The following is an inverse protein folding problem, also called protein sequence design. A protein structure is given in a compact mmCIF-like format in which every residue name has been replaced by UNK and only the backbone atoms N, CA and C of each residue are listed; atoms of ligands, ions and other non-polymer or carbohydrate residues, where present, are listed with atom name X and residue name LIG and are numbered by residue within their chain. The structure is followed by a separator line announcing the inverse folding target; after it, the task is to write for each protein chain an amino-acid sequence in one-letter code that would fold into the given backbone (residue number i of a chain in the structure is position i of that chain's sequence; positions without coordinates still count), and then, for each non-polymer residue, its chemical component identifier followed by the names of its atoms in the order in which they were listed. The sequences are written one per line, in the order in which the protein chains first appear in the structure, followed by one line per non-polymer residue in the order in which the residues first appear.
data_IF_445071774494
#
_entry.id   IF_445071774494
#
_cell.length_a   1.000
_cell.length_b   1.000
_cell.length_c   1.000
_cell.angle_alpha   90.00
_cell.angle_beta   90.00
_cell.angle_gamma   90.00
#
_symmetry.space_group_name_H-M   'P 1'
#
loop_
_entity.id
_entity.type
_entity.pdbx_description
1 polymer ?
#
# COMPACT_ATOMS: atom_id res chain seq x y z
N UNK A 1 -17.36 30.94 -29.82
CA UNK A 1 -16.09 30.74 -28.71
C UNK A 1 -16.37 30.37 -27.56
N UNK A 2 -16.02 30.00 -26.75
CA UNK A 2 -16.23 30.51 -24.91
C UNK A 2 -15.40 30.87 -23.73
N UNK A 3 -15.39 32.16 -23.42
CA UNK A 3 -14.30 32.73 -22.50
C UNK A 3 -13.98 31.73 -21.53
N UNK A 4 -12.66 31.37 -21.25
CA UNK A 4 -12.03 30.65 -20.26
C UNK A 4 -11.42 31.58 -18.86
N UNK A 5 -13.08 31.11 -18.03
CA UNK A 5 -12.85 31.82 -16.85
C UNK A 5 -11.98 32.08 -15.59
N UNK A 6 -11.50 32.19 -14.64
CA UNK A 6 -10.46 32.15 -13.18
C UNK A 6 -11.22 30.40 -13.16
N UNK A 7 -12.28 30.06 -12.94
CA UNK A 7 -13.01 28.90 -12.62
C UNK A 7 -12.80 27.81 -13.48
N UNK A 8 -12.59 27.71 -14.55
CA UNK A 8 -12.34 26.87 -16.07
C UNK A 8 -10.43 26.34 -15.99
N UNK A 9 -9.81 26.94 -15.25
CA UNK A 9 -8.37 27.09 -15.44
C UNK A 9 -8.12 26.18 -14.53
N UNK A 10 -7.36 25.03 -14.81
CA UNK A 10 -7.00 23.62 -13.93
C UNK A 10 -6.58 24.85 -12.58
N UNK A 11 -6.64 23.96 -11.13
CA UNK A 11 -6.04 24.37 -10.43
C UNK A 11 -4.63 24.59 -10.41
N UNK A 12 -3.57 25.09 -9.97
CA UNK A 12 -2.67 25.56 -9.64
C UNK A 12 -1.43 24.01 -9.51
N UNK A 13 -2.35 23.29 -8.35
CA UNK A 13 -1.89 21.99 -8.22
C UNK A 13 -2.84 20.79 -9.03
N UNK A 14 -2.54 20.71 -10.20
CA UNK A 14 -3.41 19.99 -10.89
C UNK A 14 -3.21 18.29 -10.53
N UNK A 15 -3.89 17.96 -9.51
CA UNK A 15 -4.29 16.33 -9.29
C UNK A 15 -5.58 15.94 -9.98
N UNK A 16 -6.37 16.68 -10.68
CA UNK A 16 -7.31 15.35 -10.83
C UNK A 16 -7.42 14.32 -11.46
N UNK A 17 -7.61 13.63 -11.62
CA UNK A 17 -8.10 12.80 -12.24
C UNK A 17 -8.14 12.48 -13.84
N UNK A 18 -7.64 12.20 -14.55
CA UNK A 18 -8.16 12.31 -16.18
C UNK A 18 -9.66 11.46 -15.93
N UNK A 19 -10.61 12.21 -16.23
CA UNK A 19 -12.05 11.43 -16.08
C UNK A 19 -12.14 11.06 -17.42
N UNK A 20 -11.07 10.64 -18.27
CA UNK A 20 -11.18 9.87 -19.85
C UNK A 20 -10.88 8.72 -19.44
N UNK A 21 -10.29 7.67 -18.52
CA UNK A 21 -9.75 6.85 -17.91
C UNK A 21 -11.02 5.84 -18.17
N UNK A 22 -10.60 4.74 -18.88
CA UNK A 22 -11.78 3.23 -19.15
C UNK A 22 -12.29 2.96 -17.90
N UNK A 23 -13.59 2.86 -18.16
CA UNK A 23 -14.51 2.21 -17.14
C UNK A 23 -14.04 0.63 -16.49
N UNK A 24 -13.23 0.63 -15.58
CA UNK A 24 -12.48 -0.73 -15.12
C UNK A 24 -11.66 -0.41 -14.43
N UNK A 25 -11.35 0.62 -13.50
CA UNK A 25 -10.69 1.11 -12.94
C UNK A 25 -10.18 0.19 -11.81
N UNK A 26 -9.06 -0.44 -11.39
CA UNK A 26 -8.88 -1.45 -10.10
C UNK A 26 -9.86 -0.40 -8.71
N UNK A 27 -10.23 -1.57 -7.94
CA UNK A 27 -10.78 -0.45 -6.93
C UNK A 27 -9.18 -0.38 -5.78
N UNK A 28 -9.11 -1.43 -6.01
CA UNK A 28 -7.19 -1.59 -5.30
C UNK A 28 -6.79 -0.89 -5.69
N UNK A 29 -6.18 -0.75 -6.99
CA UNK A 29 -4.99 0.22 -7.19
C UNK A 29 -5.54 1.43 -7.94
N UNK A 30 -6.36 2.31 -7.43
CA UNK A 30 -7.07 3.44 -7.97
C UNK A 30 -6.27 4.79 -8.49
N UNK A 31 -5.57 4.95 -9.53
CA UNK A 31 -4.31 6.12 -9.11
C UNK A 31 -4.65 7.00 -8.54
N UNK A 32 -3.74 7.63 -7.67
CA UNK A 32 -3.94 8.83 -6.53
C UNK A 32 -2.86 9.76 -7.10
N UNK A 33 -3.21 11.53 -7.42
CA UNK A 33 -2.70 12.22 -8.08
C UNK A 33 -2.50 12.04 -9.17
N UNK A 34 -0.95 12.99 -9.47
CA UNK A 34 -0.99 12.98 -11.00
C UNK A 34 1.24 13.65 -10.83
N UNK A 35 2.01 12.72 -11.34
CA UNK A 35 3.60 13.23 -11.16
C UNK A 35 3.86 13.94 -12.13
N UNK A 36 4.99 14.56 -12.29
CA UNK A 36 5.28 15.80 -13.14
C UNK A 36 6.61 15.15 -13.43
N UNK A 37 6.74 15.71 -14.81
CA UNK A 37 8.03 15.53 -15.58
C UNK A 37 8.18 14.24 -15.87
N UNK A 38 9.22 13.87 -16.51
CA UNK A 38 9.65 12.28 -16.57
C UNK A 38 9.98 11.61 -15.27
N UNK A 39 9.81 10.13 -15.74
CA UNK A 39 10.63 8.70 -14.79
C UNK A 39 11.29 8.52 -15.21
N UNK A 40 12.20 8.36 -14.48
CA UNK A 40 12.99 7.50 -13.76
C UNK A 40 13.06 6.13 -13.11
N UNK A 41 13.53 4.68 -14.03
CA UNK A 41 13.42 2.94 -13.27
C UNK A 41 14.40 2.86 -12.65
N UNK A 42 14.36 2.29 -11.32
CA UNK A 42 15.41 1.83 -10.25
C UNK A 42 14.84 0.40 -9.92
N UNK A 43 15.53 -0.77 -10.01
CA UNK A 43 15.68 -2.46 -9.34
C UNK A 43 14.54 -2.02 -7.91
N UNK A 44 13.87 -2.44 -7.58
CA UNK A 44 13.70 -2.70 -5.73
C UNK A 44 14.58 -4.05 -5.12
N UNK A 45 15.11 -3.45 -4.19
CA UNK A 45 16.31 -4.62 -3.99
C UNK A 45 14.82 -5.81 -3.28
N UNK A 46 15.27 -7.08 -2.39
CA UNK A 46 14.25 -7.85 -2.55
C UNK A 46 13.73 -7.14 -1.04
N UNK A 47 14.83 -6.83 -0.12
CA UNK A 47 14.08 -5.96 1.43
C UNK A 47 12.74 -4.92 0.54
N UNK A 48 13.07 -4.01 0.28
CA UNK A 48 12.06 -3.19 -0.39
C UNK A 48 10.45 -3.77 -0.74
N UNK A 49 10.66 -4.74 -2.20
CA UNK A 49 9.85 -5.45 -2.54
C UNK A 49 9.09 -6.05 -1.28
N UNK A 50 9.42 -7.23 -0.19
CA UNK A 50 8.95 -7.86 0.64
C UNK A 50 8.24 -6.69 1.70
N UNK A 51 9.08 -5.56 2.21
CA UNK A 51 8.17 -4.32 2.92
C UNK A 51 7.26 -3.59 2.51
N UNK A 52 7.49 -3.33 1.05
CA UNK A 52 5.92 -2.87 0.20
C UNK A 52 5.06 -3.59 0.29
N UNK A 53 5.08 -5.10 -0.41
CA UNK A 53 4.46 -6.22 -0.13
C UNK A 53 3.24 -6.41 1.42
N UNK A 54 4.52 -6.53 2.08
CA UNK A 54 3.51 -6.63 3.40
C UNK A 54 3.02 -5.71 3.82
N UNK A 55 3.22 -4.05 3.84
CA UNK A 55 2.53 -2.61 4.00
C UNK A 55 1.20 -3.06 3.16
N UNK A 56 1.02 -3.21 1.66
CA UNK A 56 0.01 -3.63 0.91
C UNK A 56 -1.25 -4.52 1.49
N UNK A 57 -0.85 -5.72 1.41
CA UNK A 57 -1.35 -7.16 2.73
C UNK A 57 -2.26 -6.28 3.62
N UNK A 58 -1.10 -5.59 4.61
CA UNK A 58 -2.13 -5.32 6.05
C UNK A 58 -2.58 -4.32 6.10
N UNK A 59 -2.68 -3.24 5.00
CA UNK A 59 -3.04 -1.92 5.41
C UNK A 59 -4.64 -1.88 3.91
N UNK A 60 -4.76 -3.24 3.44
CA UNK A 60 -6.07 -3.29 2.53
C UNK A 60 -7.15 -4.01 2.84
N UNK A 61 -8.28 -3.40 2.70
CA UNK A 61 -9.45 -3.69 3.51
C UNK A 61 -10.24 -5.18 2.49
N UNK A 62 -9.54 -5.19 1.31
CA UNK A 62 -9.80 -6.11 0.55
C UNK A 62 -9.00 -7.57 0.71
N UNK A 63 -7.99 -7.79 1.52
CA UNK A 63 -7.21 -8.66 1.77
C UNK A 63 -7.49 -9.10 3.45
N UNK A 64 -8.52 -8.04 4.10
CA UNK A 64 -8.69 -8.77 5.24
C UNK A 64 -9.15 -9.99 5.99
N UNK A 65 -10.31 -9.94 4.79
CA UNK A 65 -10.96 -11.43 5.15
C UNK A 65 -10.15 -12.67 5.05
N UNK A 66 -8.84 -12.41 4.15
CA UNK A 66 -8.13 -13.88 4.03
C UNK A 66 -6.85 -13.84 5.18
N UNK A 67 -6.79 -12.35 5.57
CA UNK A 67 -6.01 -12.24 6.89
C UNK A 67 -6.71 -13.14 8.33
N UNK A 68 -8.06 -12.80 8.43
CA UNK A 68 -8.43 -13.12 9.62
C UNK A 68 -8.93 -14.80 9.35
N UNK A 69 -8.93 -14.92 8.27
CA UNK A 69 -8.80 -16.79 8.28
C UNK A 69 -7.69 -17.40 7.88
N UNK A 70 -6.54 -16.72 7.76
CA UNK A 70 -4.99 -17.07 8.29
C UNK A 70 -4.73 -17.16 9.75
N UNK A 71 -5.35 -16.28 10.71
CA UNK A 71 -5.29 -16.08 11.86
C UNK A 71 -6.45 -17.42 12.70
N UNK A 72 -7.29 -17.85 11.89
CA UNK A 72 -8.26 -18.89 12.30
C UNK A 72 -7.25 -19.99 11.66
N UNK A 73 -6.80 -20.11 10.62
CA UNK A 73 -6.18 -21.59 10.43
C UNK A 73 -4.92 -22.04 11.69
N UNK A 74 -3.89 -20.63 11.96
CA UNK A 74 -3.03 -20.74 13.18
C UNK A 74 -3.34 -21.35 14.32
N UNK A 75 -4.65 -20.57 14.78
CA UNK A 75 -5.59 -21.00 16.11
C UNK A 75 -5.72 -22.44 15.99
N UNK A 76 -6.57 -23.41 14.87
CA UNK A 76 -6.78 -24.53 14.67
C UNK A 76 -5.74 -25.39 14.48
N UNK A 77 -4.64 -25.02 13.58
CA UNK A 77 -3.38 -25.92 13.91
C UNK A 77 -2.57 -26.21 15.52
N UNK A 78 -2.65 -25.39 16.00
CA UNK A 78 -2.17 -25.03 17.37
C UNK A 78 -2.97 -26.20 18.14
N UNK A 79 -2.36 -27.35 18.62
CA UNK A 79 -2.79 -28.23 19.40
C UNK A 79 -3.14 -28.29 20.83
N UNK A 80 -4.18 -28.10 21.15
CA UNK A 80 -4.80 -27.77 22.50
C UNK A 80 -4.19 -26.46 23.66
N UNK A 81 -3.50 -25.89 23.17
CA UNK A 81 -3.23 -24.37 23.62
C UNK A 81 -3.37 -23.23 23.02
N UNK A 82 -4.66 -22.46 22.90
CA UNK A 82 -4.50 -21.18 21.87
C UNK A 82 -3.34 -20.40 21.97
N UNK A 83 -2.46 -19.96 20.81
CA UNK A 83 -1.59 -19.29 20.94
C UNK A 83 -1.89 -17.37 21.87
N UNK A 84 -0.68 -16.90 22.21
CA UNK A 84 -1.31 -15.98 22.84
C UNK A 84 -0.91 -14.43 21.27
N UNK A 85 -1.97 -14.01 21.82
CA UNK A 85 -2.62 -12.51 20.63
C UNK A 85 -0.83 -11.99 19.96
N UNK A 86 -0.24 -11.99 21.12
CA UNK A 86 1.19 -11.33 20.63
C UNK A 86 2.10 -12.04 19.65
N UNK A 87 1.23 -13.91 20.28
CA UNK A 87 2.48 -14.44 18.95
C UNK A 87 1.89 -14.89 17.59
N UNK A 88 0.34 -14.92 17.62
CA UNK A 88 -0.40 -15.01 16.66
C UNK A 88 0.05 -14.19 15.91
N UNK A 89 -0.04 -12.32 16.03
CA UNK A 89 -0.16 -11.41 15.02
C UNK A 89 1.17 -11.18 14.62
N UNK A 90 2.35 -11.81 15.59
CA UNK A 90 4.09 -11.81 15.04
C UNK A 90 4.05 -13.29 14.18
N UNK A 91 3.08 -14.10 14.25
CA UNK A 91 3.29 -14.98 12.87
C UNK A 91 2.20 -14.58 11.64
N UNK A 92 1.14 -13.70 12.06
CA UNK A 92 0.74 -13.28 10.69
C UNK A 92 1.54 -12.28 9.51
N UNK A 93 2.14 -11.41 10.95
CA UNK A 93 3.17 -10.50 10.21
C UNK A 93 4.21 -11.21 9.64
N UNK A 94 4.61 -12.18 9.71
CA UNK A 94 5.89 -12.72 9.03
C UNK A 94 5.88 -13.64 8.35
N UNK A 95 4.50 -14.16 8.28
CA UNK A 95 4.09 -15.62 7.31
C UNK A 95 2.75 -15.09 6.18
N UNK A 96 2.31 -14.68 6.68
CA UNK A 96 0.82 -14.17 5.72
C UNK A 96 1.08 -13.90 4.46
N UNK A 97 2.55 -12.59 3.82
CA UNK A 97 2.88 -12.62 2.95
C UNK A 97 3.22 -14.06 1.74
N UNK A 98 3.51 -14.96 2.24
CA UNK A 98 3.85 -16.17 1.47
C UNK A 98 2.85 -16.93 1.95
N UNK A 99 1.81 -16.83 2.46
CA UNK A 99 0.25 -18.14 2.36
C UNK A 99 -0.35 -17.68 1.64
N UNK A 100 -0.43 -15.95 1.42
CA UNK A 100 -1.42 -15.39 0.59
C UNK A 100 -1.68 -15.42 -0.89
N UNK A 101 -0.29 -16.01 -0.98
CA UNK A 101 -0.47 -15.75 -2.93
C UNK A 101 -1.21 -17.57 -3.41
N UNK A 102 -0.56 -18.50 -1.88
CA UNK A 102 -1.32 -19.38 -2.31
C UNK A 102 -2.78 -19.79 -1.94
N UNK A 103 -3.09 -19.12 -0.73
CA UNK A 103 -4.48 -19.19 -0.71
C UNK A 103 -5.36 -18.36 -2.02
N UNK A 104 -4.85 -17.32 -2.57
CA UNK A 104 -4.93 -16.70 -4.08
C UNK A 104 -5.09 -17.32 -5.11
N UNK A 105 -4.55 -18.42 -5.20
CA UNK A 105 -3.41 -19.04 -6.43
C UNK A 105 -4.06 -20.72 -7.04
N UNK A 106 -4.68 -20.55 -5.44
CA UNK A 106 -5.51 -22.49 -5.84
C UNK A 106 -4.24 -23.49 -5.90
N UNK A 107 -3.31 -23.87 -4.78
CA UNK A 107 -2.91 -25.27 -4.43
C UNK A 107 -3.49 -26.08 -3.56
N UNK A 108 -4.55 -25.29 -2.74
CA UNK A 108 -5.56 -26.31 -2.14
C UNK A 108 -6.67 -25.31 -2.03
N UNK A 109 -7.90 -26.77 -1.88
CA UNK A 109 -9.36 -26.33 -2.08
C UNK A 109 -9.80 -24.95 -1.44
N UNK A 110 -10.66 -24.19 -2.58
CA UNK A 110 -10.75 -22.67 -1.84
C UNK A 110 -11.49 -22.81 -0.90
N UNK A 111 -11.38 -22.57 -0.13
CA UNK A 111 -12.11 -22.55 1.97
C UNK A 111 -13.05 -21.29 1.55
N UNK A 112 -12.77 -19.98 0.73
CA UNK A 112 -13.90 -19.25 0.04
C UNK A 112 -14.25 -19.39 -1.40
N UNK A 113 -15.62 -18.82 -1.09
CA UNK A 113 -16.49 -19.85 -2.84
C UNK A 113 -16.64 -18.44 -3.54
N UNK A 114 -15.66 -17.39 -3.35
CA UNK A 114 -15.62 -15.98 -4.15
C UNK A 114 -14.96 -16.07 -4.96
N UNK A 115 -15.62 -15.56 -6.09
CA UNK A 115 -14.74 -15.34 -7.49
C UNK A 115 -13.41 -14.30 -7.35
N UNK A 116 -12.25 -14.58 -7.23
CA UNK A 116 -11.20 -14.12 -6.85
C UNK A 116 -11.05 -13.07 -7.65
N UNK A 117 -10.78 -11.84 -7.52
CA UNK A 117 -10.98 -10.66 -8.38
C UNK A 117 -9.11 -10.37 -9.20
N UNK A 118 -9.03 -10.18 -10.46
CA UNK A 118 -7.70 -9.56 -11.10
C UNK A 118 -6.81 -8.77 -10.06
N UNK A 119 -7.53 -8.14 -9.24
CA UNK A 119 -6.60 -6.98 -8.51
C UNK A 119 -5.94 -7.53 -7.05
N UNK A 120 -6.69 -8.76 -6.66
CA UNK A 120 -6.30 -9.58 -5.54
C UNK A 120 -5.13 -10.60 -5.92
N UNK A 121 -5.12 -11.28 -7.60
CA UNK A 121 -4.01 -12.36 -8.20
C UNK A 121 -2.82 -11.06 -8.09
N UNK A 122 -2.84 -10.09 -8.99
CA UNK A 122 -1.40 -8.50 -8.98
C UNK A 122 -1.53 -8.28 -7.28
N UNK A 123 -2.33 -8.19 -6.04
CA UNK A 123 -2.01 -7.97 -5.18
C UNK A 123 -0.49 -9.43 -4.61
N UNK A 124 -1.21 -10.53 -4.96
CA UNK A 124 -0.33 -12.20 -4.48
C UNK A 124 0.57 -11.85 -4.89
N UNK A 125 1.03 -11.86 -6.39
CA UNK A 125 2.49 -11.67 -7.25
C UNK A 125 3.09 -10.61 -6.61
N UNK A 126 2.91 -9.63 -5.57
CA UNK A 126 3.54 -8.45 -5.22
C UNK A 126 4.22 -7.72 -6.36
N UNK A 127 5.07 -6.49 -5.80
CA UNK A 127 5.39 -5.43 -6.36
C UNK A 127 6.16 -5.94 -7.85
N UNK A 128 5.92 -4.98 -8.78
CA UNK A 128 6.95 -5.27 -10.09
C UNK A 128 8.46 -4.96 -9.37
N UNK A 129 9.44 -5.35 -10.16
CA UNK A 129 10.59 -5.33 -10.06
C UNK A 129 11.37 -4.26 -9.92
N UNK A 130 10.85 -3.19 -10.31
CA UNK A 130 11.24 -1.91 -10.96
C UNK A 130 10.53 -0.85 -10.30
N UNK A 131 10.74 0.13 -9.90
CA UNK A 131 9.83 1.22 -9.27
C UNK A 131 10.06 2.21 -10.55
N UNK A 132 9.30 3.25 -10.25
CA UNK A 132 9.38 4.54 -11.08
C UNK A 132 9.25 5.91 -10.45
N UNK A 133 10.75 6.73 -10.05
CA UNK A 133 10.96 7.39 -10.00
C UNK A 133 10.37 9.27 -10.36
N UNK A 134 9.85 9.88 -9.54
CA UNK A 134 9.48 11.56 -10.31
C UNK A 134 10.06 12.34 -9.76
N UNK A 135 10.50 13.46 -10.18
CA UNK A 135 11.07 14.66 -9.03
C UNK A 135 10.13 15.54 -8.37
N UNK A 136 8.63 15.50 -9.39
CA UNK A 136 7.44 16.02 -8.57
C UNK A 136 6.57 15.16 -8.41
N UNK A 137 5.69 15.51 -8.09
CA UNK A 137 4.17 14.69 -7.43
C UNK A 137 3.01 15.64 -7.10
N UNK A 138 1.60 15.72 -7.63
CA UNK A 138 0.55 16.42 -7.11
C UNK A 138 -0.42 15.44 -6.20
N UNK A 139 -0.78 15.60 -5.11
CA UNK A 139 -1.48 14.72 -4.30
C UNK A 139 -2.21 15.46 -3.48
N UNK A 140 -3.50 15.27 -3.41
CA UNK A 140 -4.29 15.98 -2.08
C UNK A 140 -4.24 17.32 -2.64
N UNK A 141 -4.30 18.03 -3.53
CA UNK A 141 -4.05 19.37 -3.65
C UNK A 141 -2.61 20.04 -3.44
N UNK A 142 -1.46 18.99 -2.81
CA UNK A 142 -0.22 19.93 -2.43
C UNK A 142 0.71 19.28 -3.37
N UNK A 143 1.86 19.97 -3.90
CA UNK A 143 2.98 19.24 -5.00
C UNK A 143 4.11 18.78 -4.12
N UNK A 144 4.60 17.86 -3.80
CA UNK A 144 5.81 17.15 -3.05
C UNK A 144 7.03 17.22 -4.51
N UNK A 145 8.19 17.56 -3.86
CA UNK A 145 8.99 17.52 -4.28
C UNK A 145 10.18 16.83 -3.75
N UNK A 146 11.16 16.12 -4.63
CA UNK A 146 12.49 15.76 -4.53
C UNK A 146 13.32 16.93 -3.41
N UNK A 147 14.06 16.49 -2.53
CA UNK A 147 14.96 17.37 -1.50
C UNK A 147 15.59 18.51 -2.79
N UNK A 148 16.26 17.69 -3.54
CA UNK A 148 17.27 18.70 -4.77
C UNK A 148 16.16 19.33 -5.01
N UNK A 149 15.10 19.41 -5.52
CA UNK A 149 14.31 20.73 -6.17
C UNK A 149 13.40 21.40 -4.88
N UNK A 150 13.59 21.37 -3.92
CA UNK A 150 12.77 22.10 -2.80
C UNK A 150 14.41 22.88 -2.02
N UNK A 151 15.37 22.58 -2.14
CA UNK A 151 15.98 23.22 -1.87
C UNK A 151 16.36 24.66 -2.14
N UNK A 152 16.22 25.85 -1.24
CA UNK A 152 16.38 27.26 -1.43
C UNK A 152 14.68 27.70 -1.52
N UNK A 153 13.84 26.93 -1.64
CA UNK A 153 12.61 27.41 -1.86
C UNK A 153 11.76 27.97 -0.44
N UNK A 154 10.70 28.98 -0.61
CA UNK A 154 10.14 29.44 0.15
C UNK A 154 9.71 28.35 1.50
N UNK A 155 9.16 27.67 0.92
CA UNK A 155 8.27 26.39 1.07
C UNK A 155 9.09 24.86 0.91
N UNK A 156 8.86 24.43 2.18
CA UNK A 156 9.23 22.79 2.35
C UNK A 156 8.31 22.07 1.80
N UNK A 157 8.00 21.55 0.96
CA UNK A 157 7.17 20.64 0.04
C UNK A 157 7.74 18.88 0.06
N UNK A 158 8.90 19.02 0.62
CA UNK A 158 9.53 17.42 0.54
C UNK A 158 9.88 16.17 1.52
N UNK A 159 8.99 15.13 1.25
CA UNK A 159 9.16 14.67 2.22
C UNK A 159 7.66 13.99 2.45
N UNK A 160 7.34 12.69 2.94
CA UNK A 160 6.36 12.12 2.96
C UNK A 160 6.50 11.11 3.99
N UNK A 161 5.18 10.67 4.71
CA UNK A 161 5.25 9.87 5.48
C UNK A 161 3.79 8.69 5.18
N UNK A 162 4.05 7.64 5.64
CA UNK A 162 3.30 6.27 5.44
C UNK A 162 2.34 6.08 7.24
N UNK A 163 1.02 5.90 6.88
CA UNK A 163 0.70 5.49 8.42
C UNK A 163 0.75 4.10 8.18
N UNK A 164 0.61 3.28 8.96
CA UNK A 164 0.64 1.60 9.05
C UNK A 164 0.29 0.85 9.78
N UNK A 165 -0.83 0.28 9.86
CA UNK A 165 -1.80 -0.78 10.98
C UNK A 165 -0.77 -1.67 11.28
N UNK A 166 0.23 -1.55 11.68
CA UNK A 166 1.38 -2.77 12.00
C UNK A 166 0.49 -2.63 13.20
N UNK A 167 0.95 -4.18 13.97
CA UNK A 167 1.17 -4.51 15.02
C UNK A 167 2.15 -4.91 15.85
N UNK A 168 2.44 -4.08 16.67
CA UNK A 168 3.96 -3.71 17.89
C UNK A 168 3.67 -4.17 19.08
N UNK A 169 4.50 -4.95 19.62
CA UNK A 169 4.79 -5.44 20.70
C UNK A 169 5.31 -4.86 21.23
N UNK A 170 5.47 -3.74 22.65
CA UNK A 170 6.41 -3.37 23.31
C UNK A 170 6.91 -4.06 24.34
N UNK A 171 8.17 -4.16 24.39
CA UNK A 171 8.84 -4.50 25.71
C UNK A 171 9.07 -3.91 26.60
N UNK A 172 8.79 -4.54 27.99
CA UNK A 172 9.31 -3.28 29.13
C UNK A 172 10.32 -2.33 28.79
N UNK A 173 11.68 -3.19 27.82
CA UNK A 173 12.80 -2.59 27.63
C UNK A 173 12.66 -1.38 26.45
N UNK A 174 11.45 -1.36 26.15
CA UNK A 174 11.39 -0.68 24.43
C UNK A 174 10.88 0.94 25.21
N UNK A 175 11.94 2.04 25.44
CA UNK A 175 11.30 3.18 26.05
C UNK A 175 10.78 4.09 24.42
N UNK A 176 10.63 3.92 23.54
CA UNK A 176 9.85 4.60 22.69
C UNK A 176 8.57 4.06 21.90
N UNK A 177 7.36 4.58 22.26
CA UNK A 177 6.30 4.59 21.48
C UNK A 177 5.68 6.09 21.69
N UNK A 178 6.03 6.85 20.72
CA UNK A 178 5.38 7.50 20.40
C UNK A 178 4.05 7.68 19.59
N UNK A 179 2.65 7.57 19.86
CA UNK A 179 1.34 7.51 18.95
C UNK A 179 1.84 8.52 18.38
N UNK A 180 1.63 8.57 17.01
CA UNK A 180 1.06 9.32 15.81
C UNK A 180 -0.19 9.75 16.13
N UNK A 181 -0.24 11.13 16.36
CA UNK A 181 -2.10 11.56 16.43
C UNK A 181 -2.36 11.75 15.21
#
# INVERSE_FOLDING_TARGET
EGIESRLKRPRRMNDERHLNEPSGMSSIFSPQGKPIGGSSTFPLTSLLKMQAHRYMLINCAAVKPFTDEFRDHIRKSTKGRRPPTSDLERTVDREFSDSFPKQVMNDYEPIITYTISTDLKFLARGPAPNARRFIAYNINGFKFRVLSRDQGLKTQNSGVFLTSDTFYVSSSADKSARQAD
#
